data_IF_938449761753
#
_entry.id   IF_938449761753
#
_cell.length_a   1.000
_cell.length_b   1.000
_cell.length_c   1.000
_cell.angle_alpha   90.00
_cell.angle_beta   90.00
_cell.angle_gamma   90.00
#
_symmetry.space_group_name_H-M   'P 1'
#
loop_
_entity.id
_entity.type
_entity.pdbx_description
1 polymer ?
#
# COMPACT_ATOMS: atom_id res chain seq x y z
N UNK A 1 35.46 -30.10 25.04
CA UNK A 1 35.55 -28.85 24.54
C UNK A 1 34.66 -27.95 26.24
N UNK A 2 35.34 -27.44 26.88
CA UNK A 2 34.58 -27.39 28.53
C UNK A 2 33.14 -26.41 28.01
N UNK A 3 32.38 -26.88 28.20
CA UNK A 3 30.97 -25.69 27.89
C UNK A 3 31.44 -24.73 28.74
N UNK A 4 31.63 -23.26 28.67
CA UNK A 4 31.68 -22.61 29.28
C UNK A 4 30.56 -21.80 29.98
N UNK A 5 30.80 -21.55 31.32
CA UNK A 5 30.07 -21.98 32.53
C UNK A 5 29.09 -20.52 33.02
N UNK A 6 29.90 -19.35 32.30
CA UNK A 6 29.44 -18.17 31.99
C UNK A 6 29.12 -17.37 30.82
N UNK A 7 28.06 -16.77 30.79
CA UNK A 7 27.48 -16.48 29.74
C UNK A 7 27.97 -15.17 29.74
N UNK A 8 29.08 -14.30 29.41
CA UNK A 8 29.86 -13.05 29.76
C UNK A 8 28.83 -12.14 28.83
N UNK A 9 28.00 -11.41 30.11
CA UNK A 9 27.09 -9.82 29.29
C UNK A 9 27.90 -8.82 28.68
N UNK A 10 28.80 -9.39 27.48
CA UNK A 10 29.53 -8.90 27.20
C UNK A 10 28.87 -7.49 26.14
N UNK A 11 27.67 -7.87 25.78
CA UNK A 11 26.53 -6.58 25.51
C UNK A 11 25.24 -6.72 26.15
N UNK A 12 24.74 -5.53 27.00
CA UNK A 12 23.72 -5.52 27.87
C UNK A 12 22.39 -5.56 26.90
N UNK A 13 22.73 -4.99 25.48
CA UNK A 13 21.78 -4.45 24.81
C UNK A 13 22.37 -5.32 23.43
N UNK A 14 21.91 -5.92 22.46
CA UNK A 14 22.19 -6.52 21.13
C UNK A 14 21.18 -6.09 20.15
N UNK A 15 21.80 -5.40 19.15
CA UNK A 15 21.38 -4.93 18.13
C UNK A 15 20.98 -6.40 17.34
N UNK A 16 19.58 -6.19 16.69
CA UNK A 16 18.53 -7.55 16.20
C UNK A 16 19.03 -7.54 14.69
N UNK A 17 19.11 -6.30 13.98
CA UNK A 17 18.74 -6.15 12.51
C UNK A 17 19.44 -6.93 11.74
N UNK A 18 20.55 -7.44 12.11
CA UNK A 18 21.66 -8.53 11.06
C UNK A 18 20.45 -10.10 11.25
N UNK A 19 20.11 -10.22 11.88
CA UNK A 19 19.21 -11.49 12.44
C UNK A 19 17.90 -11.41 11.69
N UNK A 20 17.22 -10.05 11.94
CA UNK A 20 15.85 -9.67 11.35
C UNK A 20 16.22 -9.89 9.62
N UNK A 21 17.41 -9.19 9.00
CA UNK A 21 17.64 -9.37 7.49
C UNK A 21 18.07 -11.23 7.05
N UNK A 22 18.87 -11.67 7.78
CA UNK A 22 18.94 -12.55 7.83
C UNK A 22 17.63 -14.02 7.42
N UNK A 23 16.80 -13.39 8.40
CA UNK A 23 15.05 -14.12 8.49
C UNK A 23 14.24 -14.04 7.14
N UNK A 24 14.57 -12.34 7.16
CA UNK A 24 13.52 -11.98 5.81
C UNK A 24 14.11 -13.00 4.18
N UNK A 25 15.60 -12.71 4.35
CA UNK A 25 15.94 -13.54 3.18
C UNK A 25 15.65 -15.06 3.17
N UNK A 26 15.56 -15.67 4.03
CA UNK A 26 15.22 -17.17 4.27
C UNK A 26 13.51 -17.24 3.77
N UNK A 27 12.83 -16.24 4.67
CA UNK A 27 11.06 -16.37 4.84
C UNK A 27 10.51 -15.00 4.48
N UNK A 28 10.15 -14.49 2.78
CA UNK A 28 10.26 -13.54 2.45
C UNK A 28 8.64 -13.12 2.20
N UNK A 29 8.38 -12.49 3.56
CA UNK A 29 6.92 -12.48 3.71
C UNK A 29 6.98 -10.61 3.24
N UNK A 30 5.41 -10.17 2.94
CA UNK A 30 5.41 -9.14 2.22
C UNK A 30 5.93 -7.77 3.03
N UNK A 31 6.29 -7.68 4.48
CA UNK A 31 7.09 -6.74 5.50
C UNK A 31 8.91 -6.81 5.04
N UNK A 32 9.23 -8.47 4.13
CA UNK A 32 10.81 -8.09 4.07
C UNK A 32 10.52 -6.93 2.19
N UNK A 33 9.44 -6.91 1.49
CA UNK A 33 9.41 -6.54 0.38
C UNK A 33 9.08 -4.50 0.54
N UNK A 34 8.70 -3.97 1.83
CA UNK A 34 8.37 -2.94 1.61
C UNK A 34 9.79 -2.14 2.43
N UNK A 35 9.44 -0.34 2.04
CA UNK A 35 10.56 0.26 2.21
C UNK A 35 10.83 0.54 3.40
N UNK A 36 12.56 0.91 4.04
CA UNK A 36 12.50 1.38 5.36
C UNK A 36 12.51 3.22 5.22
N UNK A 37 11.02 3.94 6.09
CA UNK A 37 11.23 4.89 6.05
C UNK A 37 12.36 5.46 7.06
N UNK A 38 12.48 7.20 7.15
CA UNK A 38 13.03 8.02 8.19
C UNK A 38 12.49 7.42 9.52
N UNK A 39 13.71 7.44 10.34
CA UNK A 39 13.23 7.41 11.95
C UNK A 39 12.18 8.05 12.37
N UNK A 40 11.91 7.52 13.38
CA UNK A 40 10.35 8.12 13.77
C UNK A 40 11.14 9.02 15.20
N UNK A 41 9.77 9.97 15.36
CA UNK A 41 10.43 11.40 16.54
C UNK A 41 9.65 11.09 17.61
N UNK A 42 8.28 10.57 16.88
CA UNK A 42 6.81 10.77 18.04
C UNK A 42 6.05 9.49 17.75
N UNK A 43 5.25 9.16 18.53
CA UNK A 43 4.60 7.90 18.24
C UNK A 43 3.76 8.03 17.83
N UNK A 44 2.82 9.61 17.81
CA UNK A 44 1.48 9.49 16.73
C UNK A 44 2.98 10.25 15.43
N UNK A 45 3.02 9.75 14.14
CA UNK A 45 3.87 10.58 12.88
C UNK A 45 2.63 10.17 12.01
N UNK A 46 3.26 11.48 11.27
CA UNK A 46 2.38 12.02 9.89
C UNK A 46 3.31 12.23 8.96
N UNK A 47 2.37 11.80 7.63
CA UNK A 47 2.73 12.66 6.24
C UNK A 47 2.15 13.23 5.67
N UNK A 48 2.54 13.56 4.74
CA UNK A 48 1.68 14.56 3.41
C UNK A 48 1.68 14.01 2.23
N UNK A 49 0.38 13.33 1.65
CA UNK A 49 -0.26 12.96 0.49
C UNK A 49 -0.40 14.18 -0.27
N UNK A 50 0.56 13.76 -1.46
CA UNK A 50 0.67 14.73 -2.50
C UNK A 50 -0.59 13.87 -3.92
N UNK A 51 -1.28 14.34 -4.64
CA UNK A 51 -2.34 14.11 -5.38
C UNK A 51 -1.60 14.94 -6.60
N UNK A 52 -1.81 14.57 -7.84
CA UNK A 52 -1.93 15.05 -9.30
C UNK A 52 -3.23 15.00 -9.37
N UNK A 53 -3.63 16.04 -9.90
CA UNK A 53 -4.55 16.77 -10.27
C UNK A 53 -5.45 15.73 -12.04
N UNK A 54 -6.34 15.15 -12.03
CA UNK A 54 -6.81 14.41 -12.87
C UNK A 54 -7.24 15.47 -14.11
N UNK A 55 -6.81 15.10 -15.25
CA UNK A 55 -6.80 15.49 -16.39
C UNK A 55 -8.40 15.45 -16.89
N UNK A 56 -9.14 14.69 -16.43
CA UNK A 56 -10.67 14.09 -16.38
C UNK A 56 -11.71 14.63 -15.67
N UNK A 57 -12.65 14.93 -15.97
CA UNK A 57 -14.05 15.08 -15.04
C UNK A 57 -15.10 14.35 -15.67
N UNK A 58 -16.28 13.92 -14.72
CA UNK A 58 -17.33 12.95 -15.13
C UNK A 58 -17.83 14.00 -14.49
N UNK A 59 -19.26 13.89 -15.78
CA UNK A 59 -20.18 15.11 -15.96
C UNK A 59 -21.73 14.09 -15.21
N UNK A 60 -22.61 14.91 -14.44
CA UNK A 60 -23.04 14.25 -13.18
C UNK A 60 -25.06 14.18 -13.72
N UNK A 61 -25.23 15.16 -14.78
CA UNK A 61 -26.07 14.97 -15.63
C UNK A 61 -25.87 15.04 -16.70
N UNK A 62 -27.14 14.48 -17.56
CA UNK A 62 -26.70 14.71 -19.33
C UNK A 62 -26.52 16.25 -19.56
N UNK A 63 -26.63 17.02 -21.13
CA UNK A 63 -26.95 17.97 -21.02
C UNK A 63 -27.00 18.00 -22.87
N UNK A 64 -28.18 18.22 -23.56
CA UNK A 64 -28.44 18.67 -24.13
C UNK A 64 -27.35 19.32 -26.09
N UNK A 65 -27.86 19.18 -27.03
CA UNK A 65 -26.94 20.08 -28.06
C UNK A 65 -27.25 21.41 -27.60
N UNK A 66 -26.71 22.37 -27.26
CA UNK A 66 -26.59 23.83 -27.00
C UNK A 66 -26.56 24.21 -25.60
N UNK A 67 -26.83 23.48 -24.57
CA UNK A 67 -26.15 23.30 -23.18
C UNK A 67 -25.10 23.98 -22.48
N UNK A 68 -24.97 24.91 -21.88
CA UNK A 68 -23.68 25.68 -21.51
C UNK A 68 -23.47 25.48 -20.25
N UNK A 69 -24.52 25.15 -19.30
CA UNK A 69 -24.22 24.76 -18.03
C UNK A 69 -24.23 23.56 -17.90
N UNK A 70 -22.35 23.09 -17.67
CA UNK A 70 -22.36 21.68 -16.87
C UNK A 70 -22.57 20.77 -15.76
N UNK A 71 -23.04 20.13 -15.30
CA UNK A 71 -22.95 19.90 -14.05
C UNK A 71 -21.75 18.42 -13.87
N UNK A 72 -21.39 18.48 -12.98
CA UNK A 72 -19.99 17.69 -12.53
C UNK A 72 -20.37 16.73 -11.61
N UNK A 73 -19.56 15.95 -11.31
CA UNK A 73 -19.87 14.98 -9.96
C UNK A 73 -19.54 15.74 -9.19
N UNK A 74 -19.46 15.42 -7.80
CA UNK A 74 -18.71 16.11 -6.38
C UNK A 74 -17.45 16.20 -6.96
N UNK A 75 -17.03 17.43 -6.45
CA UNK A 75 -15.27 17.83 -6.70
C UNK A 75 -14.72 17.97 -8.02
N UNK A 76 -14.97 17.22 -8.39
CA UNK A 76 -15.00 17.19 -10.35
C UNK A 76 -14.42 18.91 -10.85
N UNK A 77 -15.19 19.97 -10.33
CA UNK A 77 -15.09 21.14 -11.07
C UNK A 77 -13.83 21.87 -10.72
N UNK A 78 -13.09 21.13 -9.36
CA UNK A 78 -11.65 22.19 -9.59
C UNK A 78 -10.91 21.18 -10.50
N UNK A 79 -10.98 20.66 -11.08
CA UNK A 79 -10.29 20.11 -11.80
C UNK A 79 -10.16 21.24 -13.30
N UNK A 80 -11.08 22.09 -13.74
CA UNK A 80 -10.95 22.68 -14.76
C UNK A 80 -11.19 23.82 -14.34
N UNK A 81 -10.01 24.80 -15.09
CA UNK A 81 -9.61 26.54 -15.09
C UNK A 81 -10.81 27.11 -16.18
N UNK A 82 -10.46 28.45 -15.99
CA UNK A 82 -11.20 29.61 -17.33
C UNK A 82 -10.23 29.34 -18.35
N UNK A 83 -10.78 29.26 -19.48
CA UNK A 83 -10.13 29.29 -20.80
C UNK A 83 -9.42 27.92 -20.83
N UNK A 84 -10.17 26.52 -20.11
CA UNK A 84 -9.75 25.34 -20.44
C UNK A 84 -10.16 25.05 -21.40
N UNK A 85 -9.67 24.38 -22.79
CA UNK A 85 -10.26 23.64 -23.30
C UNK A 85 -10.38 22.13 -23.16
N UNK A 86 -11.41 21.93 -23.41
CA UNK A 86 -11.74 20.35 -22.64
C UNK A 86 -12.97 19.83 -24.39
N UNK A 87 -12.14 18.22 -24.16
CA UNK A 87 -12.88 17.50 -25.30
C UNK A 87 -14.04 16.32 -24.71
N UNK A 88 -15.18 15.93 -25.86
CA UNK A 88 -16.11 15.08 -25.20
C UNK A 88 -16.05 14.54 -26.68
N UNK A 89 -15.94 13.38 -26.63
CA UNK A 89 -15.47 12.86 -27.59
C UNK A 89 -14.74 13.63 -29.19
N UNK A 90 -15.76 13.96 -29.99
CA UNK A 90 -14.98 15.04 -31.07
C UNK A 90 -15.23 16.33 -30.63
N UNK A 91 -16.23 16.55 -29.77
CA UNK A 91 -16.71 17.90 -29.29
C UNK A 91 -15.14 18.81 -28.19
N UNK A 92 -14.71 19.96 -29.51
CA UNK A 92 -14.57 20.87 -27.93
C UNK A 92 -14.72 22.10 -27.39
N UNK A 93 -14.57 21.96 -26.54
CA UNK A 93 -15.30 22.78 -25.60
C UNK A 93 -14.51 24.25 -25.23
N UNK A 94 -14.88 25.10 -24.88
CA UNK A 94 -13.72 26.33 -23.83
C UNK A 94 -14.65 26.42 -22.79
N UNK A 95 -14.28 26.39 -21.45
CA UNK A 95 -14.53 26.80 -20.30
C UNK A 95 -14.75 27.76 -20.24
N UNK A 96 -15.67 28.66 -19.82
CA UNK A 96 -15.89 30.14 -19.35
C UNK A 96 -16.14 30.74 -17.96
N UNK A 97 -16.21 29.99 -17.35
CA UNK A 97 -16.06 30.06 -15.73
C UNK A 97 -16.27 28.72 -14.91
N UNK A 98 -15.67 28.27 -13.98
CA UNK A 98 -16.01 27.39 -12.37
C UNK A 98 -16.56 27.78 -11.87
N UNK A 99 -17.59 26.91 -11.44
CA UNK A 99 -18.29 26.62 -9.95
C UNK A 99 -17.94 25.41 -9.17
N UNK A 100 -17.30 25.94 -8.29
CA UNK A 100 -16.89 24.83 -7.72
C UNK A 100 -17.87 24.35 -6.07
N UNK A 101 -18.57 25.25 -5.95
CA UNK A 101 -19.21 25.02 -4.76
C UNK A 101 -20.87 24.52 -5.55
N UNK A 102 -21.05 24.65 -6.62
CA UNK A 102 -22.30 23.97 -7.43
C UNK A 102 -21.83 22.75 -8.14
N UNK A 103 -20.70 22.15 -8.42
CA UNK A 103 -19.95 21.61 -9.15
C UNK A 103 -20.31 21.81 -10.86
N UNK A 104 -20.08 23.02 -10.80
CA UNK A 104 -20.82 23.29 -12.23
C UNK A 104 -20.03 24.15 -13.09
N UNK A 105 -19.69 23.74 -15.06
CA UNK A 105 -18.93 24.63 -15.11
C UNK A 105 -19.48 24.87 -16.65
N UNK A 106 -19.44 26.13 -16.43
CA UNK A 106 -20.20 27.01 -17.89
C UNK A 106 -19.23 27.52 -18.95
N UNK A 107 -19.33 26.90 -20.35
CA UNK A 107 -18.90 26.49 -21.58
C UNK A 107 -19.21 27.02 -22.49
N UNK A 108 -18.25 27.57 -23.35
CA UNK A 108 -18.74 27.65 -24.83
C UNK A 108 -18.85 26.06 -25.88
N UNK A 109 -19.55 25.70 -26.25
CA UNK A 109 -20.18 24.43 -27.19
C UNK A 109 -19.46 24.91 -28.27
N UNK A 110 -19.26 24.00 -28.71
CA UNK A 110 -18.69 23.82 -30.39
C UNK A 110 -17.36 24.69 -30.89
N UNK A 111 -16.40 24.88 -29.92
CA UNK A 111 -15.35 25.56 -29.97
C UNK A 111 -14.34 24.87 -31.45
N UNK A 112 -13.87 26.79 -31.65
CA UNK A 112 -13.10 25.99 -33.43
C UNK A 112 -14.04 25.18 -34.07
N UNK A 113 -15.43 25.79 -34.26
CA UNK A 113 -16.58 24.85 -35.03
C UNK A 113 -16.50 23.62 -35.31
N UNK A 114 -16.33 23.08 -33.93
CA UNK A 114 -16.34 21.31 -34.04
C UNK A 114 -17.89 21.14 -33.47
N UNK A 115 -18.57 20.72 -33.99
CA UNK A 115 -20.07 19.88 -34.02
C UNK A 115 -20.47 19.22 -32.62
N UNK A 116 -21.18 20.23 -31.90
CA UNK A 116 -21.91 20.19 -30.74
C UNK A 116 -22.65 18.60 -30.70
N UNK A 117 -22.50 18.11 -29.38
CA UNK A 117 -22.72 16.69 -29.40
C UNK A 117 -23.83 16.72 -28.25
N UNK A 118 -24.74 15.44 -27.79
CA UNK A 118 -25.00 15.63 -26.48
C UNK A 118 -24.42 14.64 -25.77
N UNK A 119 -24.02 15.13 -24.44
CA UNK A 119 -23.31 14.66 -23.27
C UNK A 119 -24.48 13.95 -22.46
N UNK A 120 -23.99 12.41 -22.42
CA UNK A 120 -24.51 11.69 -21.40
C UNK A 120 -24.51 11.88 -19.92
N UNK A 121 -25.02 11.64 -19.14
CA UNK A 121 -24.68 11.24 -17.66
C UNK A 121 -23.85 10.47 -17.45
N UNK A 122 -22.35 10.34 -16.75
CA UNK A 122 -21.44 10.02 -16.77
C UNK A 122 -20.33 10.09 -17.42
N UNK A 123 -20.49 10.33 -18.87
CA UNK A 123 -20.01 11.35 -19.53
C UNK A 123 -18.63 11.73 -19.05
N UNK A 124 -17.58 11.52 -20.42
CA UNK A 124 -16.28 11.90 -19.30
C UNK A 124 -15.52 13.45 -20.55
N UNK A 125 -15.11 14.28 -19.55
CA UNK A 125 -14.44 15.54 -20.27
C UNK A 125 -13.22 15.51 -20.31
N UNK A 126 -12.34 15.07 -20.93
CA UNK A 126 -10.59 15.36 -20.93
C UNK A 126 -10.06 16.93 -21.23
N UNK A 127 -9.62 17.71 -20.49
CA UNK A 127 -8.77 18.96 -20.33
C UNK A 127 -7.59 18.57 -21.34
N UNK A 128 -7.94 19.55 -22.79
CA UNK A 128 -6.64 19.17 -23.74
C UNK A 128 -5.76 19.90 -23.72
N UNK A 129 -5.85 21.35 -22.56
CA UNK A 129 -4.74 22.82 -22.78
C UNK A 129 -5.51 23.29 -22.13
N UNK A 130 -5.05 24.22 -21.25
CA UNK A 130 -5.58 25.60 -20.45
C UNK A 130 -4.52 26.51 -21.21
N UNK A 131 -5.10 27.48 -22.27
CA UNK A 131 -4.18 28.29 -23.05
C UNK A 131 -4.52 29.07 -22.53
N UNK A 132 -3.46 30.27 -22.60
CA UNK A 132 -3.60 32.01 -21.83
C UNK A 132 -3.58 32.84 -22.70
N UNK A 133 -4.36 34.07 -22.80
CA UNK A 133 -4.34 35.25 -23.39
C UNK A 133 -3.22 36.06 -23.12
N UNK A 134 -2.78 36.45 -23.99
CA UNK A 134 -1.32 37.09 -24.24
C UNK A 134 -1.95 38.38 -23.11
N UNK A 135 -1.05 38.85 -22.00
CA UNK A 135 -1.23 39.86 -21.16
C UNK A 135 -1.97 39.70 -19.79
N UNK A 136 -2.50 38.26 -19.81
CA UNK A 136 -3.16 37.80 -18.40
C UNK A 136 -2.41 38.18 -17.45
N UNK A 137 -2.71 38.72 -16.02
CA UNK A 137 -2.20 39.13 -14.55
C UNK A 137 -1.69 37.70 -14.28
N UNK A 138 -1.04 37.89 -13.24
CA UNK A 138 -0.77 36.87 -12.28
C UNK A 138 -1.80 35.90 -11.72
N UNK A 139 -2.04 34.33 -11.97
CA UNK A 139 -3.00 33.35 -11.52
C UNK A 139 -4.08 33.89 -10.96
N UNK A 140 -5.15 34.09 -11.40
CA UNK A 140 -6.49 34.24 -10.66
C UNK A 140 -6.60 33.07 -9.73
N UNK A 141 -5.91 31.78 -9.93
CA UNK A 141 -6.20 30.15 -9.47
C UNK A 141 -4.96 30.16 -8.92
N UNK A 142 -4.47 29.31 -8.01
CA UNK A 142 -3.18 28.33 -8.32
C UNK A 142 -3.96 27.21 -8.09
N UNK A 143 -3.04 26.45 -9.13
CA UNK A 143 -3.39 24.57 -9.19
C UNK A 143 -2.95 24.24 -8.12
N UNK A 144 -2.50 24.53 -6.83
CA UNK A 144 -1.79 23.89 -5.68
C UNK A 144 -3.31 23.24 -5.10
N UNK A 145 -2.96 22.05 -5.11
CA UNK A 145 -3.58 20.99 -4.09
C UNK A 145 -3.25 21.08 -2.44
N UNK A 146 -4.15 21.62 -1.89
CA UNK A 146 -3.75 21.41 -0.35
C UNK A 146 -3.26 19.95 -0.19
N UNK A 147 -2.29 19.94 0.82
CA UNK A 147 -1.98 18.33 0.87
C UNK A 147 -2.78 17.78 2.06
N UNK A 148 -3.02 16.74 1.61
CA UNK A 148 -3.85 15.83 2.35
C UNK A 148 -2.62 14.86 3.86
N UNK A 149 -2.97 15.34 4.99
CA UNK A 149 -1.93 14.73 6.07
C UNK A 149 -2.42 13.40 6.50
N UNK A 150 -1.78 12.52 6.35
CA UNK A 150 -2.33 11.07 7.02
C UNK A 150 -1.45 10.72 8.37
N UNK A 151 -1.83 10.20 9.08
CA UNK A 151 -1.25 10.10 10.25
C UNK A 151 -1.30 8.68 10.40
N UNK A 152 -0.20 7.46 11.38
CA UNK A 152 -0.74 6.60 12.33
C UNK A 152 -0.23 6.90 13.60
N UNK A 153 0.21 5.39 14.30
CA UNK A 153 1.09 5.58 15.31
C UNK A 153 1.55 4.17 15.52
N UNK A 154 2.99 4.80 16.10
CA UNK A 154 3.77 3.62 16.48
C UNK A 154 3.08 2.38 17.87
N UNK A 155 3.87 1.38 17.26
CA UNK A 155 3.08 0.48 18.06
C UNK A 155 4.24 -0.65 18.64
N UNK A 156 4.57 -1.29 19.61
CA UNK A 156 5.14 -1.95 20.49
C UNK A 156 5.24 -2.97 20.10
N UNK A 157 6.52 -3.77 19.19
CA UNK A 157 6.55 -5.58 19.32
C UNK A 157 7.49 -5.64 20.33
N UNK A 158 6.91 -7.15 21.22
CA UNK A 158 7.57 -7.50 22.12
C UNK A 158 7.76 -9.37 22.17
N UNK A 159 8.46 -10.14 22.65
CA UNK A 159 8.98 -11.45 22.63
C UNK A 159 9.24 -11.73 24.07
N UNK A 160 9.85 -12.57 24.47
CA UNK A 160 10.01 -12.93 25.53
C UNK A 160 10.84 -14.50 25.46
N UNK A 161 12.28 -14.81 25.72
CA UNK A 161 12.44 -16.47 25.76
C UNK A 161 13.35 -16.23 27.61
N UNK A 162 13.01 -17.41 27.82
CA UNK A 162 13.88 -18.37 28.80
C UNK A 162 14.16 -19.30 28.42
N UNK A 163 14.96 -19.95 29.50
CA UNK A 163 15.65 -21.11 29.35
C UNK A 163 15.96 -21.54 30.56
N UNK A 164 15.89 -22.62 31.51
CA UNK A 164 16.23 -23.33 32.91
C UNK A 164 17.96 -22.64 32.64
N UNK A 165 19.12 -22.85 33.47
CA UNK A 165 20.52 -23.40 33.87
C UNK A 165 20.33 -24.52 33.59
N UNK A 166 20.38 -25.37 34.05
CA UNK A 166 20.14 -27.06 33.96
C UNK A 166 19.92 -27.36 32.23
N UNK A 167 19.00 -26.32 31.78
CA UNK A 167 18.60 -26.99 30.23
C UNK A 167 19.85 -26.42 29.40
N UNK A 168 20.53 -24.65 30.06
CA UNK A 168 21.61 -24.23 28.98
C UNK A 168 23.29 -25.14 29.43
N UNK A 169 22.74 -26.15 30.49
CA UNK A 169 24.16 -27.05 30.66
C UNK A 169 23.78 -28.09 30.07
N UNK A 170 22.95 -28.77 29.52
CA UNK A 170 22.25 -29.85 28.78
C UNK A 170 22.76 -29.58 27.29
N UNK A 171 24.25 -30.66 26.90
CA UNK A 171 23.89 -30.37 25.77
C UNK A 171 23.37 -30.99 24.29
N UNK A 172 22.66 -30.40 23.82
CA UNK A 172 21.68 -29.88 22.94
C UNK A 172 21.99 -30.25 21.71
N UNK A 173 22.15 -31.75 20.46
CA UNK A 173 22.36 -32.10 19.23
C UNK A 173 22.53 -30.73 18.48
N UNK A 174 23.18 -30.39 18.05
CA UNK A 174 22.90 -29.17 16.44
C UNK A 174 22.63 -27.85 17.00
N UNK A 175 22.62 -27.49 18.29
CA UNK A 175 22.61 -26.01 18.95
C UNK A 175 23.40 -25.82 20.01
N UNK A 176 24.15 -24.61 19.39
CA UNK A 176 25.60 -24.29 19.87
C UNK A 176 24.78 -23.43 21.75
N UNK A 177 23.60 -22.45 21.43
CA UNK A 177 23.74 -22.00 22.51
C UNK A 177 21.78 -22.37 22.33
N UNK A 178 21.14 -22.72 23.21
CA UNK A 178 19.76 -22.84 23.20
C UNK A 178 19.05 -21.34 23.67
N UNK A 179 19.52 -20.53 24.42
CA UNK A 179 19.33 -19.26 24.58
C UNK A 179 19.11 -18.26 23.59
N UNK A 180 20.15 -18.30 22.53
CA UNK A 180 19.95 -17.59 21.40
C UNK A 180 19.15 -18.46 20.26
N UNK A 181 18.99 -19.88 20.39
CA UNK A 181 18.09 -20.18 19.33
C UNK A 181 16.75 -20.22 19.79
N UNK A 182 16.18 -20.20 20.82
CA UNK A 182 14.81 -19.98 21.41
C UNK A 182 14.87 -18.17 21.11
N UNK A 183 15.54 -17.53 21.31
CA UNK A 183 15.62 -15.83 20.66
C UNK A 183 15.12 -16.29 19.16
N UNK A 184 16.11 -16.42 18.40
CA UNK A 184 16.07 -16.32 16.90
C UNK A 184 14.14 -17.12 16.34
N UNK A 185 13.80 -18.33 17.30
CA UNK A 185 12.61 -18.66 16.99
C UNK A 185 11.65 -17.35 17.46
N UNK A 186 11.74 -17.13 18.77
CA UNK A 186 10.79 -15.81 19.07
C UNK A 186 10.73 -14.28 18.19
N UNK A 187 12.12 -14.40 17.77
CA UNK A 187 12.20 -12.82 16.50
C UNK A 187 11.12 -13.40 14.81
N UNK A 188 11.23 -14.37 14.81
CA UNK A 188 10.84 -14.99 13.48
C UNK A 188 9.11 -15.07 13.75
N UNK A 189 9.07 -15.12 15.35
CA UNK A 189 7.44 -14.93 15.21
C UNK A 189 6.81 -13.60 15.38
N UNK A 190 7.85 -12.73 15.94
CA UNK A 190 7.74 -11.32 16.02
C UNK A 190 7.74 -10.62 14.73
N UNK A 191 8.59 -10.95 13.66
CA UNK A 191 8.62 -11.12 11.83
C UNK A 191 6.85 -10.73 11.57
N UNK A 192 6.41 -12.15 12.12
CA UNK A 192 5.42 -13.40 11.63
C UNK A 192 4.19 -12.06 11.95
N UNK A 193 4.10 -11.27 13.27
CA UNK A 193 3.24 -10.48 13.91
C UNK A 193 3.27 -9.47 13.09
N UNK A 194 4.65 -8.87 12.89
CA UNK A 194 4.96 -7.65 12.04
C UNK A 194 4.17 -7.52 10.58
N UNK A 195 4.07 -8.75 10.44
CA UNK A 195 3.54 -8.67 8.41
C UNK A 195 2.07 -8.67 8.84
N UNK A 196 1.77 -9.66 9.85
CA UNK A 196 -0.14 -9.70 10.23
C UNK A 196 -0.62 -8.02 10.42
N UNK A 197 0.31 -7.53 11.22
CA UNK A 197 0.14 -6.01 11.55
C UNK A 197 0.31 -5.13 10.17
N UNK A 198 1.03 -5.13 9.21
CA UNK A 198 1.01 -4.63 8.06
C UNK A 198 -0.22 -4.96 7.16
N UNK A 199 -1.20 -6.03 7.50
CA UNK A 199 -1.99 -6.83 6.57
C UNK A 199 -3.43 -5.97 7.15
N UNK A 200 -3.28 -6.20 8.53
CA UNK A 200 -4.38 -6.24 9.24
C UNK A 200 -4.73 -5.00 10.30
N UNK A 201 -3.54 -4.72 10.31
CA UNK A 201 -3.25 -3.73 11.74
C UNK A 201 -4.69 -2.52 11.76
N UNK A 202 -4.87 -1.87 12.50
CA UNK A 202 -6.28 -1.10 13.35
C UNK A 202 -5.35 0.20 13.81
N UNK A 203 -5.42 1.29 13.09
CA UNK A 203 -4.78 2.37 13.68
C UNK A 203 -5.79 3.00 14.91
N UNK A 204 -5.08 3.28 16.45
CA UNK A 204 -5.62 2.80 17.56
C UNK A 204 -4.47 4.07 18.34
N UNK A 205 -5.23 5.44 19.03
CA UNK A 205 -4.06 6.20 19.56
C UNK A 205 -3.54 5.57 20.95
N UNK A 206 -4.22 4.59 21.25
CA UNK A 206 -4.01 3.57 22.49
C UNK A 206 -5.00 4.42 23.78
N UNK A 207 -4.91 4.05 25.35
CA UNK A 207 -5.50 4.30 26.15
C UNK A 207 -4.62 4.19 27.84
N UNK A 208 -5.63 4.25 28.94
CA UNK A 208 -4.48 3.93 29.46
C UNK A 208 -5.02 2.27 29.87
N UNK A 209 -5.85 1.72 29.48
CA UNK A 209 -6.38 0.55 29.00
C UNK A 209 -6.31 -0.37 27.52
N UNK A 210 -5.52 0.43 27.02
CA UNK A 210 -5.74 -0.19 25.63
C UNK A 210 -4.68 -0.15 25.39
N UNK A 211 -3.59 -0.82 24.04
CA UNK A 211 -1.98 -0.40 23.55
C UNK A 211 -2.04 0.45 22.89
N UNK A 212 -1.54 1.18 21.97
CA UNK A 212 -1.45 1.62 20.75
C UNK A 212 -1.34 0.91 19.58
N UNK A 213 -1.72 1.09 18.56
CA UNK A 213 -1.87 -0.17 17.40
C UNK A 213 -1.64 0.43 16.25
N UNK A 214 -0.48 0.24 15.01
CA UNK A 214 -0.52 0.81 13.93
C UNK A 214 -1.27 0.16 12.83
N UNK A 215 -2.15 1.15 11.96
CA UNK A 215 -2.66 0.65 10.71
C UNK A 215 -2.22 0.38 10.28
N UNK A 216 -2.72 -1.12 9.50
CA UNK A 216 -2.18 -1.78 8.43
C UNK A 216 -2.75 -1.41 6.88
N UNK A 217 -2.57 -2.15 6.09
CA UNK A 217 -2.78 -1.77 4.38
C UNK A 217 -4.21 -1.69 4.40
N UNK A 218 -5.45 -2.73 4.87
CA UNK A 218 -7.06 -2.79 5.04
C UNK A 218 -7.44 -1.40 5.87
N UNK A 219 -6.88 -1.25 6.48
CA UNK A 219 -7.48 0.14 7.19
C UNK A 219 -7.04 1.13 6.75
N UNK A 220 -5.62 1.60 6.40
CA UNK A 220 -5.57 2.30 5.07
C UNK A 220 -6.75 2.57 4.10
N UNK A 221 -7.01 1.58 3.25
CA UNK A 221 -7.41 1.10 2.18
C UNK A 221 -9.37 1.62 2.63
N UNK A 222 -9.80 1.69 3.60
CA UNK A 222 -10.75 1.93 4.34
C UNK A 222 -11.25 3.51 4.85
N UNK A 223 -10.48 3.73 5.25
CA UNK A 223 -9.92 5.46 5.94
C UNK A 223 -9.69 6.77 4.40
N UNK A 224 -9.00 5.67 3.87
CA UNK A 224 -8.71 6.72 2.78
C UNK A 224 -9.67 6.87 1.27
N UNK A 225 -10.49 5.89 1.13
CA UNK A 225 -11.64 4.89 0.31
C UNK A 225 -11.13 4.60 -0.98
N UNK A 226 -9.95 3.67 -1.05
CA UNK A 226 -9.13 2.79 -2.26
C UNK A 226 -10.50 2.52 -2.90
N UNK A 227 -9.74 2.31 -4.29
CA UNK A 227 -10.90 1.39 -5.32
C UNK A 227 -11.21 -0.11 -4.77
N UNK A 228 -12.75 -0.49 -4.83
CA UNK A 228 -12.70 -1.65 -4.47
C UNK A 228 -13.46 -2.38 -5.86
N UNK A 229 -12.90 -3.55 -6.53
CA UNK A 229 -13.62 -4.21 -7.54
C UNK A 229 -13.97 -5.30 -6.53
N UNK A 230 -15.36 -5.68 -7.27
CA UNK A 230 -15.78 -7.11 -6.81
C UNK A 230 -15.83 -8.26 -7.72
N UNK A 231 -15.20 -9.28 -7.34
CA UNK A 231 -15.80 -10.45 -8.22
C UNK A 231 -17.22 -10.92 -8.09
N UNK A 232 -18.15 -10.72 -7.02
CA UNK A 232 -18.97 -11.59 -7.02
C UNK A 232 -19.11 -12.97 -7.07
N UNK A 233 -17.71 -13.69 -6.51
CA UNK A 233 -17.52 -15.23 -5.96
C UNK A 233 -16.93 -15.74 -7.62
N UNK A 234 -16.91 -15.12 -8.47
CA UNK A 234 -16.28 -15.92 -9.52
C UNK A 234 -14.87 -15.89 -9.24
N UNK A 235 -13.69 -16.82 -10.34
CA UNK A 235 -12.41 -16.62 -10.19
C UNK A 235 -12.09 -15.53 -10.43
N UNK A 236 -11.11 -15.52 -10.54
CA UNK A 236 -10.29 -14.25 -11.07
C UNK A 236 -10.42 -14.23 -12.35
N UNK A 237 -11.13 -13.01 -13.56
CA UNK A 237 -10.75 -13.33 -14.77
C UNK A 237 -9.72 -11.85 -15.32
N UNK A 238 -9.42 -11.64 -16.56
CA UNK A 238 -7.83 -10.99 -16.62
C UNK A 238 -9.04 -9.48 -16.62
N UNK A 239 -10.17 -9.83 -17.58
CA UNK A 239 -10.95 -8.12 -17.66
C UNK A 239 -10.84 -7.62 -16.50
N UNK A 240 -11.69 -8.01 -15.34
CA UNK A 240 -11.96 -7.42 -14.50
C UNK A 240 -10.57 -7.06 -13.14
N UNK A 241 -9.08 -7.82 -13.83
CA UNK A 241 -8.05 -7.42 -12.74
C UNK A 241 -7.42 -6.15 -13.60
N UNK A 242 -7.47 -6.20 -14.88
CA UNK A 242 -7.20 -4.94 -15.86
C UNK A 242 -8.25 -3.70 -15.91
N UNK A 243 -9.55 -4.30 -15.65
CA UNK A 243 -10.50 -2.94 -15.29
C UNK A 243 -9.61 -2.35 -14.03
N UNK A 244 -9.43 -2.46 -12.92
CA UNK A 244 -8.36 -2.11 -11.33
C UNK A 244 -7.44 -2.20 -11.61
N UNK A 245 -6.38 -2.50 -12.71
CA UNK A 245 -5.14 -1.48 -13.02
C UNK A 245 -5.97 -0.16 -13.58
N UNK A 246 -6.22 -0.19 -14.56
CA UNK A 246 -7.06 1.28 -14.95
C UNK A 246 -7.61 1.80 -13.64
N UNK A 247 -8.28 1.72 -13.31
CA UNK A 247 -9.05 2.66 -11.80
C UNK A 247 -7.96 3.33 -11.16
N UNK A 248 -6.57 2.23 -10.75
CA UNK A 248 -5.63 2.98 -10.40
C UNK A 248 -4.75 4.10 -11.40
N UNK A 249 -4.23 3.78 -12.13
CA UNK A 249 -4.25 4.51 -13.16
C UNK A 249 -4.92 5.87 -13.73
N UNK A 250 -5.95 5.87 -13.60
CA UNK A 250 -7.16 7.27 -13.64
C UNK A 250 -6.75 7.89 -12.23
N UNK A 251 -6.75 7.17 -11.53
CA UNK A 251 -6.53 7.91 -9.91
C UNK A 251 -5.55 8.69 -9.71
N UNK A 252 -4.57 8.50 -10.87
CA UNK A 252 -2.78 8.79 -10.98
C UNK A 252 -1.75 8.06 -9.95
N UNK A 253 -2.07 6.65 -9.64
CA UNK A 253 -1.33 6.11 -8.62
C UNK A 253 -0.98 4.92 -9.99
N UNK A 254 -0.06 4.11 -9.34
CA UNK A 254 0.67 3.27 -10.34
C UNK A 254 0.74 1.44 -9.04
N UNK A 255 0.39 0.14 -9.93
CA UNK A 255 0.08 -0.42 -8.89
C UNK A 255 1.57 -1.65 -9.77
N UNK A 256 2.31 -1.92 -8.53
CA UNK A 256 3.96 -2.89 -9.41
C UNK A 256 3.03 -4.12 -8.74
N UNK A 257 2.84 -4.41 -7.76
CA UNK A 257 2.71 -5.66 -6.93
C UNK A 257 1.22 -6.14 -6.82
N UNK A 258 1.00 -7.82 -6.60
CA UNK A 258 -0.66 -8.18 -6.71
C UNK A 258 0.08 -8.80 -5.10
N UNK A 259 -0.74 -8.54 -4.35
CA UNK A 259 -0.68 -9.40 -3.08
C UNK A 259 -1.80 -10.08 -2.57
N UNK A 260 -1.44 -11.68 -2.65
CA UNK A 260 -2.84 -12.52 -2.38
C UNK A 260 -2.62 -13.90 -1.74
N UNK A 261 -2.98 -14.54 -1.37
CA UNK A 261 -3.10 -15.68 -0.96
C UNK A 261 -2.83 -16.85 -1.91
N UNK A 262 -2.15 -18.10 -1.31
CA UNK A 262 -2.06 -19.52 -2.29
C UNK A 262 -3.11 -19.50 -3.58
N UNK A 263 -4.11 -18.97 -2.96
CA UNK A 263 -5.57 -19.49 -3.94
C UNK A 263 -5.57 -18.78 -4.88
N UNK A 264 -5.44 -17.39 -4.33
CA UNK A 264 -5.72 -16.73 -5.51
C UNK A 264 -4.71 -16.44 -6.78
N UNK A 265 -3.20 -16.37 -6.42
CA UNK A 265 -1.74 -17.03 -6.67
C UNK A 265 -1.68 -17.75 -8.40
N UNK A 266 -2.43 -19.03 -7.81
CA UNK A 266 -3.15 -20.31 -8.75
C UNK A 266 -4.17 -19.72 -9.70
N UNK A 267 -5.08 -18.77 -9.67
CA UNK A 267 -5.96 -18.46 -10.30
C UNK A 267 -5.00 -17.03 -11.07
N UNK A 268 -4.08 -16.48 -10.81
CA UNK A 268 -3.64 -15.58 -11.49
C UNK A 268 -2.73 -16.50 -12.72
N UNK A 269 -2.18 -17.72 -12.00
CA UNK A 269 -1.13 -18.57 -13.10
C UNK A 269 -2.07 -19.01 -13.75
N UNK A 270 -3.41 -19.63 -13.91
CA UNK A 270 -4.39 -20.03 -14.81
C UNK A 270 -4.43 -18.91 -15.96
N UNK A 271 -4.33 -17.79 -15.57
CA UNK A 271 -4.89 -16.69 -16.47
C UNK A 271 -3.95 -16.16 -17.35
N UNK A 272 -2.44 -16.67 -16.56
CA UNK A 272 -1.50 -16.03 -18.16
C UNK A 272 -1.31 -17.44 -18.85
N UNK A 273 -1.94 -18.50 -19.22
CA UNK A 273 -1.76 -19.44 -20.13
C UNK A 273 -0.63 -19.09 -21.37
N UNK A 274 0.47 -19.89 -21.75
CA UNK A 274 1.38 -19.95 -22.31
C UNK A 274 2.76 -18.63 -22.88
N UNK A 275 2.10 -17.64 -21.49
CA UNK A 275 2.86 -16.42 -22.13
C UNK A 275 3.14 -16.37 -20.57
N UNK A 276 3.17 -17.18 -19.49
CA UNK A 276 4.67 -16.66 -18.63
C UNK A 276 6.07 -17.22 -18.94
N UNK A 277 6.64 -15.52 -19.45
CA UNK A 277 8.12 -15.84 -19.33
C UNK A 277 8.63 -15.57 -18.02
N UNK A 278 8.84 -16.99 -17.54
CA UNK A 278 10.21 -16.73 -16.27
C UNK A 278 11.77 -16.81 -16.71
N UNK A 279 11.51 -15.66 -16.94
CA UNK A 279 12.82 -14.60 -16.40
C UNK A 279 13.30 -15.21 -15.51
N UNK A 280 14.29 -16.12 -15.58
CA UNK A 280 15.01 -16.56 -13.96
C UNK A 280 16.07 -15.41 -13.64
N UNK A 281 15.34 -14.90 -12.62
CA UNK A 281 16.55 -13.90 -11.72
C UNK A 281 17.50 -14.85 -11.09
N UNK A 282 18.70 -14.65 -11.25
CA UNK A 282 19.60 -15.83 -10.46
C UNK A 282 19.77 -14.86 -9.13
N UNK A 283 19.24 -14.41 -8.37
CA UNK A 283 18.85 -14.35 -7.06
C UNK A 283 18.08 -14.36 -6.00
N UNK A 284 18.50 -15.26 -4.90
CA UNK A 284 18.09 -15.23 -3.36
C UNK A 284 17.00 -16.41 -3.43
N UNK A 285 17.34 -17.12 -2.70
CA UNK A 285 15.90 -18.20 -1.82
C UNK A 285 14.53 -17.99 -2.56
N UNK A 286 13.72 -18.50 -2.61
CA UNK A 286 12.43 -19.27 -2.87
C UNK A 286 11.09 -17.99 -3.25
N UNK A 287 11.97 -17.05 -4.42
CA UNK A 287 11.06 -15.99 -5.30
C UNK A 287 10.09 -16.86 -6.52
N UNK A 288 9.16 -17.62 -6.52
CA UNK A 288 8.53 -17.17 -7.43
C UNK A 288 7.62 -16.44 -7.84
N UNK A 289 8.70 -15.65 -8.37
CA UNK A 289 7.61 -14.19 -8.81
C UNK A 289 6.98 -14.41 -10.24
N UNK A 290 5.94 -14.64 -10.07
CA UNK A 290 4.87 -15.10 -11.17
C UNK A 290 4.79 -13.34 -11.79
N UNK A 291 5.40 -12.99 -12.73
CA UNK A 291 5.15 -11.40 -13.12
C UNK A 291 3.79 -11.58 -14.05
N UNK A 292 2.97 -11.01 -14.03
CA UNK A 292 1.65 -11.03 -14.76
C UNK A 292 1.66 -9.56 -15.74
N UNK A 293 2.09 -9.66 -17.23
CA UNK A 293 2.07 -8.49 -17.67
C UNK A 293 0.35 -8.08 -18.00
N UNK A 294 0.52 -6.97 -17.72
CA UNK A 294 -1.29 -6.50 -17.89
C UNK A 294 -1.01 -5.77 -19.34
N UNK A 295 -2.22 -6.00 -19.99
CA UNK A 295 -2.62 -6.49 -21.13
C UNK A 295 -2.44 -4.56 -21.86
N UNK A 296 -2.00 -3.81 -20.58
CA UNK A 296 -2.09 -2.27 -20.93
C UNK A 296 -0.75 -1.48 -21.09
N UNK A 297 -0.71 -0.92 -22.29
CA UNK A 297 0.68 -0.14 -22.91
C UNK A 297 0.72 0.64 -21.72
N UNK A 298 1.98 0.29 -20.59
CA UNK A 298 2.31 0.65 -19.32
C UNK A 298 1.84 0.53 -18.19
N UNK A 299 1.39 -0.68 -17.59
CA UNK A 299 1.26 -1.26 -16.70
C UNK A 299 1.81 -3.06 -16.07
N UNK A 300 3.34 -2.78 -15.89
CA UNK A 300 3.84 -3.66 -15.99
C UNK A 300 3.13 -3.94 -14.00
N UNK A 301 2.52 -4.88 -14.35
CA UNK A 301 2.32 -5.23 -13.01
C UNK A 301 3.81 -6.18 -12.78
N UNK A 302 4.27 -5.94 -11.95
CA UNK A 302 5.81 -6.38 -11.73
C UNK A 302 5.95 -8.01 -11.17
N UNK A 303 5.05 -8.03 -9.96
CA UNK A 303 5.28 -8.99 -8.93
C UNK A 303 3.93 -9.60 -8.78
N UNK A 304 3.56 -10.97 -8.08
CA UNK A 304 2.59 -11.28 -7.65
C UNK A 304 3.10 -11.88 -6.29
N UNK A 305 3.17 -11.47 -5.11
CA UNK A 305 2.94 -11.61 -3.78
C UNK A 305 2.31 -12.63 -2.82
N UNK A 306 2.80 -13.77 -2.87
CA UNK A 306 2.17 -14.82 -1.88
C UNK A 306 2.53 -14.90 -0.61
N UNK A 307 1.25 -14.47 0.19
CA UNK A 307 1.48 -14.15 1.87
C UNK A 307 0.40 -15.24 2.67
N UNK A 308 0.74 -16.12 3.29
CA UNK A 308 -0.38 -17.58 3.95
C UNK A 308 -1.15 -16.26 4.90
N UNK A 309 -0.96 -15.24 4.84
CA UNK A 309 -1.87 -14.71 6.01
C UNK A 309 -2.82 -13.78 5.47
N UNK A 310 -3.05 -13.37 4.18
CA UNK A 310 -4.00 -13.12 3.46
C UNK A 310 -4.92 -13.70 3.36
N UNK A 311 -6.42 -12.66 2.98
CA UNK A 311 -7.72 -13.78 3.13
C UNK A 311 -7.98 -14.18 1.75
N UNK A 312 -8.38 -15.27 2.03
CA UNK A 312 -8.52 -16.27 0.23
C UNK A 312 -9.68 -15.73 -0.25
N UNK A 313 -10.47 -15.10 0.47
CA UNK A 313 -11.67 -14.17 -0.68
C UNK A 313 -10.85 -12.79 -1.20
N UNK A 314 -10.03 -12.46 -0.88
CA UNK A 314 -8.90 -11.01 -1.28
C UNK A 314 -7.95 -10.80 -1.77
N UNK A 315 -7.94 -9.98 -2.64
CA UNK A 315 -6.05 -9.47 -3.05
C UNK A 315 -6.25 -8.04 -2.97
N UNK A 316 -4.24 -7.13 -2.50
CA UNK A 316 -4.56 -6.46 -3.12
C UNK A 316 -3.15 -5.72 -4.34
N UNK A 317 -4.15 -5.22 -4.64
CA UNK A 317 -2.91 -3.84 -5.88
C UNK A 317 -2.55 -3.02 -5.63
N UNK A 318 -0.67 -2.91 -5.31
CA UNK A 318 -0.78 -2.06 -4.12
C UNK A 318 0.83 -1.71 -4.79
N UNK A 319 1.44 0.03 -4.49
CA UNK A 319 2.81 -0.33 -4.80
C UNK A 319 3.67 -0.18 -3.19
N UNK A 320 4.64 -0.69 -3.41
CA UNK A 320 5.73 -1.48 -2.86
C UNK A 320 6.55 -0.05 -2.47
N UNK A 321 6.97 0.61 -3.55
CA UNK A 321 7.53 1.54 -2.97
C UNK A 321 6.53 2.72 -2.11
N UNK A 322 5.32 2.83 -1.74
CA UNK A 322 4.15 3.84 -1.44
C UNK A 322 4.48 3.13 0.24
N UNK A 323 4.30 2.13 0.15
CA UNK A 323 4.85 1.02 1.60
C UNK A 323 6.13 0.96 2.65
N UNK A 324 6.13 1.66 3.58
CA UNK A 324 7.57 1.83 4.16
C UNK A 324 6.86 1.66 5.97
N UNK A 325 8.06 0.68 6.15
CA UNK A 325 7.88 0.72 8.12
C UNK A 325 9.01 2.02 8.38
N UNK A 326 8.46 2.59 9.38
CA UNK A 326 9.37 3.48 10.51
C UNK A 326 9.41 3.36 11.44
N UNK A 327 10.77 3.18 12.30
CA UNK A 327 11.11 2.71 13.08
C UNK A 327 11.07 3.49 13.96
N UNK A 328 10.81 3.79 15.62
CA UNK A 328 11.09 4.80 16.82
C UNK A 328 11.82 4.19 17.78
N UNK A 329 12.17 2.64 17.28
CA UNK A 329 13.09 1.88 18.01
C UNK A 329 13.62 0.97 17.44
N UNK A 330 14.73 0.49 16.41
CA UNK A 330 14.88 -0.34 15.55
C UNK A 330 14.44 -1.91 16.62
N UNK A 331 14.74 -3.37 16.38
CA UNK A 331 14.19 -3.91 17.11
C UNK A 331 15.77 -4.97 17.44
N UNK A 332 15.64 -4.73 18.99
CA UNK A 332 16.94 -5.20 20.09
C UNK A 332 16.77 -6.12 20.89
N UNK A 333 17.32 -6.92 21.93
CA UNK A 333 17.02 -7.58 22.86
C UNK A 333 18.18 -6.90 23.99
N UNK A 334 17.35 -7.61 25.16
CA UNK A 334 18.12 -7.40 26.23
C UNK A 334 17.88 -8.25 27.05
N UNK A 335 18.80 -8.81 27.93
CA UNK A 335 18.90 -9.83 29.49
C UNK A 335 17.56 -8.82 30.28
N UNK A 336 16.81 -10.01 30.89
CA UNK A 336 15.19 -9.81 31.53
C UNK A 336 15.41 -10.75 32.64
N UNK A 337 16.61 -11.45 32.85
CA UNK A 337 16.89 -12.38 33.98
C UNK A 337 16.35 -11.26 35.42
N UNK A 338 15.46 -11.81 36.20
CA UNK A 338 15.58 -11.36 37.68
C UNK A 338 16.43 -12.01 38.51
N UNK A 339 17.03 -10.44 39.19
CA UNK A 339 17.81 -11.07 40.26
C UNK A 339 17.99 -12.80 41.28
N UNK A 340 18.68 -13.39 40.96
CA UNK A 340 17.95 -14.59 41.96
C UNK A 340 17.35 -15.97 41.33
N UNK A 341 16.67 -15.76 39.82
CA UNK A 341 15.92 -16.62 39.48
C UNK A 341 17.17 -17.25 38.52
N UNK A 342 16.81 -18.71 38.73
CA UNK A 342 16.95 -19.82 38.28
C UNK A 342 17.03 -20.41 36.82
N UNK A 343 16.95 -19.21 35.79
CA UNK A 343 16.84 -19.66 34.39
C UNK A 343 17.72 -18.17 33.94
N UNK A 344 18.34 -18.36 32.48
CA UNK A 344 18.40 -17.03 32.05
C UNK A 344 17.36 -16.47 31.12
N UNK A 345 16.95 -15.16 30.76
CA UNK A 345 16.02 -15.08 29.67
C UNK A 345 16.21 -13.73 28.92
N UNK A 346 15.79 -13.22 27.68
CA UNK A 346 15.87 -11.85 27.39
C UNK A 346 14.62 -11.75 26.69
N UNK A 347 14.18 -10.27 26.80
CA UNK A 347 13.51 -9.96 26.04
C UNK A 347 13.70 -9.17 24.57
N UNK A 348 12.92 -9.46 23.90
CA UNK A 348 13.04 -8.98 22.17
C UNK A 348 12.11 -7.70 22.09
N UNK A 349 12.83 -6.59 21.80
CA UNK A 349 11.47 -5.31 21.59
C UNK A 349 12.12 -4.46 20.45
N UNK A 350 10.83 -4.22 19.67
CA UNK A 350 10.99 -3.02 18.77
C UNK A 350 9.84 -2.32 18.57
N UNK A 351 9.89 -0.79 18.53
CA UNK A 351 8.74 -0.21 18.16
C UNK A 351 8.73 0.58 16.86
N UNK A 352 7.98 -0.05 16.00
CA UNK A 352 8.04 0.98 14.67
C UNK A 352 6.36 0.78 14.36
N UNK A 353 6.14 1.56 13.19
CA UNK A 353 4.82 2.12 12.32
C UNK A 353 4.97 1.65 11.00
N UNK A 354 3.47 1.58 10.91
CA UNK A 354 3.67 1.77 9.10
C UNK A 354 3.10 3.14 8.44
N UNK A 355 3.75 3.68 7.27
CA UNK A 355 3.36 4.57 6.27
C UNK A 355 2.59 4.11 4.85
N UNK A 356 1.78 4.66 4.95
CA UNK A 356 1.02 4.54 3.49
C UNK A 356 0.81 5.66 2.65
N UNK A 357 1.85 5.68 1.81
CA UNK A 357 1.51 7.23 1.27
C UNK A 357 0.39 7.48 -0.14
N UNK A 358 -0.59 8.02 -0.49
CA UNK A 358 -1.46 7.98 -1.06
C UNK A 358 -2.17 6.96 -1.71
N UNK A 359 -2.35 6.31 -0.13
CA UNK A 359 -3.88 4.94 -0.36
C UNK A 359 -4.31 4.66 -1.26
N UNK A 360 -5.06 5.82 -1.55
CA UNK A 360 -6.62 6.33 -2.14
C UNK A 360 -5.82 5.97 -3.93
N UNK A 361 -4.61 6.10 -4.16
CA UNK A 361 -4.53 6.14 -6.08
C UNK A 361 -3.50 5.02 -5.82
N UNK A 362 -2.69 4.37 -4.84
CA UNK A 362 -1.53 3.68 -5.06
C UNK A 362 -2.13 1.88 -4.51
N UNK A 363 -3.12 1.81 -3.56
CA UNK A 363 -3.71 0.63 -3.40
C UNK A 363 -5.20 0.41 -3.93
N UNK A 364 -5.27 -0.75 -4.99
CA UNK A 364 -6.99 -1.03 -4.71
C UNK A 364 -7.12 -2.74 -4.51
N UNK A 365 -8.59 -2.61 -3.88
CA UNK A 365 -9.05 -3.70 -3.13
C UNK A 365 -9.54 -4.86 -4.08
N UNK A 366 -9.41 -6.11 -4.46
CA UNK A 366 -9.73 -7.19 -4.92
C UNK A 366 -10.57 -7.52 -4.26
N UNK A 367 -11.89 -7.49 -4.05
CA UNK A 367 -13.25 -8.65 -2.95
C UNK A 367 -13.80 -9.71 -3.19
N UNK A 368 -14.17 -10.32 -3.05
CA UNK A 368 -15.01 -11.82 -3.11
C UNK A 368 -14.69 -12.20 -4.31
N UNK A 369 -13.52 -12.93 -4.20
CA UNK A 369 -12.60 -13.71 -5.37
C UNK A 369 -13.03 -15.31 -4.38
N UNK A 370 -13.44 -15.88 -5.80
CA UNK A 370 -13.70 -17.39 -5.40
C UNK A 370 -12.70 -17.90 -4.79
N UNK A 371 -12.58 -18.76 -3.08
CA UNK A 371 -12.16 -19.30 -2.69
C UNK A 371 -11.45 -21.02 -3.38
N UNK A 372 -12.31 -21.48 -4.22
CA UNK A 372 -11.99 -22.75 -5.48
C UNK A 372 -11.21 -22.63 -6.79
N UNK A 373 -10.74 -23.67 -6.98
CA UNK A 373 -10.64 -22.61 -9.14
C UNK A 373 -11.76 -23.82 -9.34
N UNK A 374 -12.06 -23.80 -10.22
CA UNK A 374 -12.88 -24.15 -10.83
C UNK A 374 -12.10 -25.42 -11.63
#
# INVERSE_FOLDING_TARGET
MPVPTTYEFQQQVRQMQANVDLILTKAPVLFGLIGVGDALTQTKFEWQNDYLNSDTGIVKTAAAVGDTDLVLEKGEARKFTENALVQNGLEVLRVVSVDENADKITVQRGYDSTKAEAITAGGELKVIARPRPEGEDAFRKNEINDRLVSHNFSQIFSRYASVSRTQQQVNTYGVSNELDYQVNLRLQEMIREANTSLIYGRRNGGSPTQPRTTGGLFAFTGIEGSHKQDFKGNEIAAKLLNDAVEQVFTRGGSANTILCGPNIARQITKLGGDTIRTTRQDTAAGYQILSFVSDLPGGAISSVVVDLNMPKDRALLLDTEKVKARYLTPIYDQDATPNGADYFSRVIRGEFGFEVKNAKESIAVLENISKTMA
#
